data_IF_241911664507
#
_entry.id   IF_241911664507
#
_cell.length_a   1.000
_cell.length_b   1.000
_cell.length_c   1.000
_cell.angle_alpha   90.00
_cell.angle_beta   90.00
_cell.angle_gamma   90.00
#
_symmetry.space_group_name_H-M   'P 1'
#
loop_
_entity.id
_entity.type
_entity.pdbx_description
1 polymer ?
#
# COMPACT_ATOMS: atom_id res chain seq x y z
N UNK A 1 19.33 33.80 1.18
CA UNK A 1 20.46 32.70 1.13
C UNK A 1 20.08 31.29 0.77
N UNK A 2 19.24 30.47 1.60
CA UNK A 2 18.88 29.12 1.37
C UNK A 2 18.11 28.54 -0.10
N UNK A 3 17.07 29.54 -0.43
CA UNK A 3 16.68 29.66 -1.58
C UNK A 3 17.02 29.45 -2.93
N UNK A 4 18.11 30.56 -3.22
CA UNK A 4 19.05 30.56 -4.00
C UNK A 4 20.21 29.65 -4.49
N UNK A 5 20.43 29.05 -3.38
CA UNK A 5 21.24 28.06 -3.47
C UNK A 5 20.43 26.68 -4.19
N UNK A 6 19.17 26.29 -3.60
CA UNK A 6 18.42 25.14 -4.29
C UNK A 6 18.21 25.24 -5.63
N UNK A 7 17.38 27.02 -5.88
CA UNK A 7 17.71 27.00 -7.56
C UNK A 7 18.90 26.90 -8.22
N UNK A 8 19.91 27.17 -8.11
CA UNK A 8 21.35 27.27 -8.63
C UNK A 8 21.25 25.60 -8.78
N UNK A 9 21.16 25.22 -8.06
CA UNK A 9 21.28 23.35 -7.77
C UNK A 9 20.51 22.93 -9.06
N UNK A 10 19.17 23.18 -8.74
CA UNK A 10 18.10 22.83 -9.90
C UNK A 10 18.42 23.00 -11.45
N UNK A 11 19.03 24.35 -11.77
CA UNK A 11 19.74 24.67 -12.91
C UNK A 11 20.51 24.27 -13.66
N UNK A 12 21.53 23.48 -12.76
CA UNK A 12 22.61 22.62 -13.07
C UNK A 12 21.83 21.17 -14.34
N UNK A 13 22.56 21.39 -15.38
CA UNK A 13 21.90 20.82 -16.31
C UNK A 13 22.69 19.62 -16.34
N UNK A 14 24.04 18.95 -15.93
CA UNK A 14 24.18 17.64 -15.22
C UNK A 14 23.74 16.85 -14.16
N UNK A 15 22.78 17.69 -13.11
CA UNK A 15 21.87 16.99 -12.07
C UNK A 15 21.20 15.91 -12.43
N UNK A 16 21.17 15.23 -12.05
CA UNK A 16 20.93 13.80 -12.10
C UNK A 16 20.51 13.51 -10.93
N UNK A 17 18.38 12.83 -10.27
CA UNK A 17 18.69 12.71 -9.35
C UNK A 17 17.84 11.21 -9.21
N UNK A 18 18.77 10.33 -8.85
CA UNK A 18 17.87 8.93 -9.01
C UNK A 18 16.29 8.99 -7.97
N UNK A 19 16.48 9.82 -7.06
CA UNK A 19 15.10 9.90 -6.53
C UNK A 19 14.99 11.20 -5.75
N UNK A 20 13.73 12.11 -5.58
CA UNK A 20 13.15 13.01 -4.70
C UNK A 20 12.32 12.91 -4.32
N UNK A 21 12.05 13.63 -3.00
CA UNK A 21 10.98 13.08 -1.94
C UNK A 21 10.71 14.85 -1.42
N UNK A 22 9.67 15.07 -1.65
CA UNK A 22 8.69 16.64 -1.50
C UNK A 22 8.38 16.55 -0.28
N UNK A 23 8.40 16.14 0.95
CA UNK A 23 7.85 16.22 2.50
C UNK A 23 8.30 17.42 2.76
N UNK A 24 6.95 18.93 2.91
CA UNK A 24 7.52 19.93 3.78
C UNK A 24 5.83 20.68 3.80
N UNK A 25 5.86 21.38 4.58
CA UNK A 25 4.88 22.49 5.28
C UNK A 25 4.12 22.64 4.19
N UNK A 26 2.90 23.34 3.94
CA UNK A 26 2.16 23.66 2.41
C UNK A 26 2.30 25.52 2.56
N UNK A 27 3.18 26.17 3.48
CA UNK A 27 3.61 27.10 2.76
C UNK A 27 5.01 27.08 1.95
N UNK A 28 5.89 26.17 2.46
CA UNK A 28 7.35 25.72 1.44
C UNK A 28 6.74 25.14 0.60
N UNK A 29 5.82 24.41 0.12
CA UNK A 29 5.06 23.52 -1.11
C UNK A 29 4.83 25.13 -2.07
N UNK A 30 4.20 26.06 -1.69
CA UNK A 30 3.90 27.40 -2.52
C UNK A 30 5.29 27.78 -3.29
N UNK A 31 6.23 27.57 -2.05
CA UNK A 31 7.57 28.49 -2.58
C UNK A 31 8.44 27.55 -3.62
N UNK A 32 8.90 26.30 -3.42
CA UNK A 32 9.04 25.17 -4.17
C UNK A 32 8.30 25.32 -5.37
N UNK A 33 7.30 25.26 -5.48
CA UNK A 33 6.40 25.77 -7.11
C UNK A 33 6.99 26.57 -7.44
N UNK A 34 6.97 27.21 -7.07
CA UNK A 34 7.43 28.91 -7.61
C UNK A 34 8.49 29.27 -8.16
N UNK A 35 9.53 28.18 -7.52
CA UNK A 35 10.88 27.55 -7.42
C UNK A 35 10.97 27.12 -9.01
N UNK A 36 10.63 25.74 -9.05
CA UNK A 36 10.14 25.46 -10.33
C UNK A 36 10.03 26.35 -11.09
N UNK A 37 8.58 26.73 -11.27
CA UNK A 37 8.61 27.62 -12.40
C UNK A 37 8.96 28.74 -12.90
N UNK A 38 9.96 28.71 -12.01
CA UNK A 38 11.10 29.89 -12.44
C UNK A 38 12.33 28.93 -13.35
N UNK A 39 12.52 27.95 -13.01
CA UNK A 39 13.17 27.16 -13.52
C UNK A 39 13.19 26.81 -15.15
N UNK A 40 14.03 27.45 -16.14
CA UNK A 40 13.58 26.96 -17.56
C UNK A 40 14.44 25.76 -17.99
N UNK A 41 14.63 25.36 -16.87
CA UNK A 41 15.27 24.04 -17.31
C UNK A 41 14.63 21.96 -16.89
N UNK A 42 13.97 21.75 -17.87
CA UNK A 42 13.64 19.93 -16.84
C UNK A 42 14.66 19.39 -15.80
N UNK A 43 13.68 19.07 -14.69
CA UNK A 43 14.47 18.46 -13.69
C UNK A 43 14.61 17.13 -14.37
N UNK A 44 15.90 16.66 -14.13
CA UNK A 44 15.99 15.21 -14.34
C UNK A 44 15.85 14.04 -13.40
N UNK A 45 14.99 13.39 -12.96
CA UNK A 45 14.84 12.69 -11.51
C UNK A 45 13.88 11.60 -12.31
N UNK A 46 14.63 10.34 -11.64
CA UNK A 46 14.08 8.72 -12.10
C UNK A 46 12.68 8.64 -11.30
N UNK A 47 12.78 8.72 -9.72
CA UNK A 47 11.44 8.58 -8.91
C UNK A 47 11.26 9.97 -8.06
N UNK A 48 10.07 10.47 -8.06
CA UNK A 48 9.27 11.13 -7.61
C UNK A 48 8.34 10.74 -6.88
N UNK A 49 8.86 11.35 -5.34
CA UNK A 49 7.37 11.05 -4.67
C UNK A 49 7.33 12.80 -3.74
N UNK A 50 5.59 12.41 -3.92
CA UNK A 50 5.32 14.03 -3.58
C UNK A 50 3.92 13.68 -3.41
N UNK A 51 3.07 14.66 -3.22
CA UNK A 51 1.78 14.74 -2.20
C UNK A 51 1.09 15.25 -2.91
N UNK A 52 -0.61 15.51 -3.35
CA UNK A 52 -1.51 15.55 -3.54
C UNK A 52 -1.61 17.26 -3.92
N UNK A 53 -0.81 17.97 -3.12
CA UNK A 53 -0.72 19.70 -3.54
C UNK A 53 -0.22 20.09 -4.45
N UNK A 54 0.92 19.18 -4.89
CA UNK A 54 1.71 19.31 -6.03
C UNK A 54 1.03 18.93 -7.56
N UNK A 55 0.05 17.91 -7.61
CA UNK A 55 -0.89 18.26 -8.56
C UNK A 55 -1.73 19.44 -9.18
N UNK A 56 -2.38 19.87 -7.70
CA UNK A 56 -2.92 21.31 -7.88
C UNK A 56 -2.48 22.08 -9.53
N UNK A 57 -3.83 22.54 -10.44
CA UNK A 57 -2.94 23.22 -11.13
C UNK A 57 -2.84 24.55 -10.66
N UNK A 58 -1.80 25.43 -11.66
CA UNK A 58 -0.37 24.52 -12.32
C UNK A 58 0.36 23.56 -11.74
N UNK A 59 0.41 22.12 -12.14
CA UNK A 59 1.05 20.99 -11.58
C UNK A 59 2.20 21.19 -11.31
N UNK A 60 3.33 20.27 -10.71
CA UNK A 60 4.70 20.39 -11.08
C UNK A 60 5.44 19.68 -12.03
N UNK A 61 4.39 18.43 -12.04
CA UNK A 61 4.88 17.19 -13.25
C UNK A 61 5.11 18.06 -14.57
N UNK A 62 5.18 18.63 -15.00
CA UNK A 62 5.62 19.58 -16.42
C UNK A 62 6.56 20.10 -16.41
N UNK A 63 7.40 20.46 -14.93
CA UNK A 63 9.17 20.80 -14.66
C UNK A 63 9.88 19.87 -15.06
N UNK A 64 9.52 18.44 -14.87
CA UNK A 64 10.21 17.17 -15.19
C UNK A 64 10.48 16.52 -16.38
N UNK A 65 11.64 15.93 -16.67
CA UNK A 65 11.85 15.22 -18.06
C UNK A 65 11.14 13.67 -17.64
N UNK A 66 9.90 14.11 -19.26
CA UNK A 66 9.37 12.97 -19.47
C UNK A 66 9.88 11.44 -19.55
N UNK A 67 11.19 11.61 -20.29
CA UNK A 67 12.03 10.65 -20.47
C UNK A 67 13.16 9.83 -19.34
N UNK A 68 13.27 10.86 -18.70
CA UNK A 68 13.62 10.48 -17.66
C UNK A 68 12.95 9.86 -15.98
N UNK A 69 11.93 10.61 -15.83
CA UNK A 69 10.74 10.16 -14.88
C UNK A 69 10.30 8.91 -15.04
N UNK A 70 10.43 7.98 -14.54
CA UNK A 70 10.05 6.28 -14.38
C UNK A 70 8.98 6.12 -13.38
N UNK A 71 8.99 6.78 -12.31
CA UNK A 71 8.63 6.13 -10.94
C UNK A 71 7.66 7.45 -10.32
N UNK A 72 6.77 7.25 -9.99
CA UNK A 72 5.92 8.70 -9.25
C UNK A 72 5.37 8.27 -8.67
N UNK A 73 5.61 8.52 -7.00
CA UNK A 73 4.76 7.97 -5.93
C UNK A 73 3.97 9.10 -5.10
N UNK A 74 2.33 9.12 -5.67
CA UNK A 74 1.59 10.40 -4.79
C UNK A 74 1.05 10.31 -3.61
N UNK A 75 1.14 10.66 -2.36
CA UNK A 75 0.11 10.91 -1.19
C UNK A 75 -0.76 11.44 -1.42
N UNK A 76 -2.33 10.89 -1.48
CA UNK A 76 -3.59 11.46 -1.78
C UNK A 76 -4.59 10.87 -1.36
N UNK A 77 -5.81 11.54 -1.40
CA UNK A 77 -6.92 11.20 -0.75
C UNK A 77 -8.14 11.14 -1.78
N UNK A 78 -9.24 10.47 -1.78
CA UNK A 78 -10.31 10.06 -2.92
C UNK A 78 -10.69 11.13 -3.54
N UNK A 79 -10.93 12.74 -3.48
CA UNK A 79 -11.21 13.79 -4.45
C UNK A 79 -10.03 14.01 -5.17
N UNK A 80 -8.97 13.41 -4.85
CA UNK A 80 -7.50 13.95 -6.09
C UNK A 80 -7.48 12.61 -6.96
N UNK A 81 -7.39 11.37 -6.63
CA UNK A 81 -7.98 10.27 -7.08
C UNK A 81 -8.71 10.73 -9.09
N UNK A 82 -9.41 11.41 -8.40
CA UNK A 82 -10.38 11.60 -9.91
C UNK A 82 -9.52 12.55 -11.10
N UNK A 83 -8.60 13.35 -10.37
CA UNK A 83 -7.84 14.34 -11.46
C UNK A 83 -6.65 13.57 -11.76
N UNK A 84 -6.38 12.72 -11.37
CA UNK A 84 -4.73 11.49 -11.64
C UNK A 84 -5.36 11.12 -13.10
N UNK A 85 -6.24 10.90 -13.47
CA UNK A 85 -6.28 10.48 -15.35
C UNK A 85 -5.79 11.84 -15.86
N UNK A 86 -5.82 12.89 -15.65
CA UNK A 86 -5.77 14.14 -16.72
C UNK A 86 -4.41 14.34 -16.78
N UNK A 87 -3.29 13.82 -16.20
CA UNK A 87 -1.80 13.84 -16.37
C UNK A 87 -1.29 12.34 -17.01
N UNK A 88 -1.32 12.82 -18.41
CA UNK A 88 -0.87 11.51 -19.27
C UNK A 88 0.72 11.38 -19.14
N UNK A 89 1.69 12.38 -18.05
CA UNK A 89 2.93 11.56 -17.59
C UNK A 89 2.78 10.62 -17.09
N UNK A 90 1.69 10.52 -16.27
CA UNK A 90 1.43 9.70 -14.86
C UNK A 90 1.07 8.25 -15.55
N UNK A 91 0.37 8.14 -16.75
CA UNK A 91 0.29 7.14 -17.85
C UNK A 91 1.36 6.37 -18.29
N UNK A 92 2.04 6.87 -18.76
CA UNK A 92 3.87 6.71 -19.55
C UNK A 92 4.45 5.97 -18.67
N UNK A 93 4.34 6.07 -17.31
CA UNK A 93 5.43 5.55 -16.23
C UNK A 93 5.52 3.84 -16.18
N UNK A 94 7.13 3.62 -15.70
CA UNK A 94 7.07 2.24 -15.07
C UNK A 94 6.51 1.85 -14.50
N UNK A 95 6.09 2.92 -13.25
CA UNK A 95 5.37 2.13 -12.21
C UNK A 95 4.82 3.56 -11.46
N UNK A 96 3.29 3.55 -11.75
CA UNK A 96 2.56 4.72 -10.55
C UNK A 96 1.61 3.87 -9.10
N UNK A 97 2.56 4.87 -8.28
CA UNK A 97 2.36 4.54 -6.53
C UNK A 97 0.91 5.76 -6.26
N UNK A 98 -0.12 5.13 -5.74
CA UNK A 98 -0.73 5.95 -5.11
C UNK A 98 -0.86 5.62 -3.42
N UNK A 99 -0.07 6.47 -2.59
CA UNK A 99 -0.76 6.02 -1.38
C UNK A 99 -1.61 7.13 -0.89
N UNK A 100 -2.91 6.26 -0.10
CA UNK A 100 -3.90 6.79 0.40
C UNK A 100 -4.64 6.52 1.33
N UNK A 101 -5.36 7.19 2.66
CA UNK A 101 -6.02 6.81 3.27
C UNK A 101 -7.24 6.44 3.27
N UNK A 102 -7.31 6.40 2.09
CA UNK A 102 -9.50 6.04 1.40
C UNK A 102 -9.35 5.46 -0.02
N UNK A 103 -10.15 4.30 0.27
CA UNK A 103 -10.67 3.24 -1.34
C UNK A 103 -11.19 4.31 -1.97
N UNK A 104 -10.50 4.38 -3.55
CA UNK A 104 -11.51 5.28 -4.32
C UNK A 104 -12.72 4.84 -4.34
N UNK A 105 -13.38 6.12 -4.92
CA UNK A 105 -14.82 6.08 -5.00
C UNK A 105 -15.30 5.15 -6.29
N UNK A 106 -14.30 5.57 -7.11
CA UNK A 106 -14.46 4.85 -8.36
C UNK A 106 -13.25 4.44 -9.18
N UNK A 107 -13.41 2.96 -8.79
CA UNK A 107 -11.77 2.67 -9.31
C UNK A 107 -11.44 2.65 -10.84
N UNK A 108 -12.13 2.49 -11.49
CA UNK A 108 -12.03 2.81 -13.05
C UNK A 108 -10.91 3.43 -13.28
N UNK A 109 -11.11 5.13 -12.84
CA UNK A 109 -10.51 5.93 -13.00
C UNK A 109 -8.76 5.97 -13.17
N UNK A 110 -8.55 4.45 -12.43
CA UNK A 110 -7.46 3.74 -12.20
C UNK A 110 -6.50 2.58 -13.51
N UNK A 111 -7.77 2.28 -14.10
CA UNK A 111 -7.42 1.10 -14.96
C UNK A 111 -6.47 1.63 -16.11
N UNK A 112 -6.14 3.16 -16.63
CA UNK A 112 -5.61 3.61 -17.52
C UNK A 112 -3.82 3.58 -17.28
N UNK A 113 -3.86 3.34 -16.12
CA UNK A 113 -2.39 2.99 -15.37
C UNK A 113 -2.04 1.62 -15.71
N UNK A 114 -0.54 1.31 -16.80
CA UNK A 114 -0.24 0.30 -17.27
C UNK A 114 0.77 -0.57 -15.70
N UNK A 115 1.06 0.36 -15.08
CA UNK A 115 1.37 -0.24 -14.13
C UNK A 115 1.20 0.11 -12.81
N UNK A 116 0.48 -0.22 -11.80
CA UNK A 116 -0.20 0.69 -10.50
C UNK A 116 0.07 -0.19 -9.02
N UNK A 117 0.47 0.24 -8.53
CA UNK A 117 1.09 0.25 -6.93
C UNK A 117 -0.14 1.16 -5.91
N UNK A 118 -0.95 0.73 -5.40
CA UNK A 118 -1.88 1.24 -4.23
C UNK A 118 -1.20 0.97 -2.82
N UNK A 119 -1.07 1.71 -2.08
CA UNK A 119 -0.62 1.96 -0.61
C UNK A 119 -1.81 2.38 0.36
N UNK A 120 -2.10 1.23 1.67
CA UNK A 120 -3.25 1.60 2.06
C UNK A 120 -2.92 2.43 3.26
N UNK A 121 -2.30 3.49 4.18
CA UNK A 121 -2.03 3.62 5.15
C UNK A 121 -2.72 3.77 6.48
N UNK A 122 -4.18 3.17 6.55
CA UNK A 122 -5.09 2.69 7.78
C UNK A 122 -5.84 1.47 7.10
N UNK A 123 -6.14 1.02 7.79
CA UNK A 123 -7.35 -0.14 7.92
C UNK A 123 -8.40 0.41 7.23
N UNK A 124 -9.09 0.05 6.42
CA UNK A 124 -9.88 0.19 5.79
C UNK A 124 -10.97 0.15 6.36
N UNK A 125 -11.96 1.59 6.94
CA UNK A 125 -13.23 1.60 8.66
C UNK A 125 -13.84 1.09 7.36
N UNK A 126 -15.33 0.85 8.03
CA UNK A 126 -16.67 -0.16 7.84
C UNK A 126 -17.32 0.74 6.56
N UNK A 127 -17.12 1.59 6.05
CA UNK A 127 -17.83 2.63 5.12
C UNK A 127 -16.82 2.50 3.64
N UNK A 128 -15.44 2.00 4.56
CA UNK A 128 -14.69 1.81 3.06
C UNK A 128 -14.26 0.61 2.86
N UNK A 129 -14.77 -0.23 3.48
CA UNK A 129 -15.17 -1.64 3.16
C UNK A 129 -16.05 -1.57 2.07
N UNK A 130 -17.19 -0.57 2.56
CA UNK A 130 -18.78 -1.27 1.49
C UNK A 130 -17.80 -0.43 0.28
N UNK A 131 -16.84 0.56 0.08
CA UNK A 131 -16.50 1.21 -1.12
C UNK A 131 -15.65 -0.73 -1.62
N UNK A 132 -14.56 -0.92 -0.97
CA UNK A 132 -14.25 -2.16 -0.97
C UNK A 132 -14.63 -3.38 -2.22
N UNK A 133 -15.93 -3.38 -1.42
CA UNK A 133 -16.87 -4.53 -1.60
C UNK A 133 -17.41 -4.07 -3.43
N UNK A 134 -18.01 -2.81 -3.24
CA UNK A 134 -18.25 -2.44 -4.71
C UNK A 134 -17.60 -2.27 -5.91
N UNK A 135 -16.47 -1.64 -5.63
CA UNK A 135 -14.76 -1.82 -5.95
C UNK A 135 -14.23 -3.18 -6.29
N UNK A 136 -15.03 -4.31 -6.17
CA UNK A 136 -14.44 -5.61 -6.21
C UNK A 136 -14.02 -6.11 -7.66
N UNK A 137 -14.21 -5.52 -8.51
CA UNK A 137 -13.45 -5.68 -9.53
C UNK A 137 -12.31 -4.70 -10.46
N UNK A 138 -12.19 -4.07 -9.46
CA UNK A 138 -10.52 -3.31 -9.29
C UNK A 138 -9.53 -4.17 -8.72
N UNK A 139 -9.68 -5.40 -8.24
CA UNK A 139 -8.93 -6.29 -7.84
C UNK A 139 -8.82 -7.63 -8.82
N UNK A 140 -9.55 -7.25 -10.23
CA UNK A 140 -9.51 -8.33 -11.10
C UNK A 140 -8.93 -7.71 -11.92
N UNK A 141 -8.42 -6.29 -12.16
CA UNK A 141 -7.29 -5.70 -13.05
C UNK A 141 -5.83 -6.64 -12.89
N UNK A 142 -5.76 -7.24 -14.04
CA UNK A 142 -4.55 -7.95 -13.87
C UNK A 142 -3.29 -7.24 -13.71
N UNK A 143 -3.60 -5.90 -14.07
CA UNK A 143 -2.01 -4.92 -14.17
C UNK A 143 -2.09 -4.40 -12.44
N UNK A 144 -3.11 -4.52 -11.89
CA UNK A 144 -3.19 -3.94 -10.39
C UNK A 144 -2.24 -4.86 -9.60
N UNK A 145 -1.10 -4.23 -8.94
CA UNK A 145 -0.29 -4.81 -7.99
C UNK A 145 0.17 -4.34 -6.53
N UNK A 146 -0.61 -4.53 -6.11
CA UNK A 146 -1.55 -4.06 -4.23
C UNK A 146 0.50 -4.33 -3.49
N UNK A 147 0.68 -3.70 -2.64
CA UNK A 147 2.12 -4.07 -1.87
C UNK A 147 1.50 -3.94 -0.90
N UNK A 148 0.49 -3.81 -0.32
CA UNK A 148 -0.21 -3.85 0.84
C UNK A 148 -2.06 -4.13 0.72
N UNK A 149 -2.89 -4.91 1.26
CA UNK A 149 -4.02 -5.13 1.43
C UNK A 149 -4.06 -5.04 2.88
N UNK A 150 -4.55 -4.11 3.88
CA UNK A 150 -5.48 -4.44 4.88
C UNK A 150 -7.14 -4.33 5.07
N UNK A 151 -7.33 -5.42 5.33
CA UNK A 151 -8.94 -5.58 5.23
C UNK A 151 -9.45 -6.19 6.61
N UNK A 152 -10.17 -4.89 7.30
CA UNK A 152 -10.45 -4.99 9.21
C UNK A 152 -12.28 -4.36 8.48
N UNK A 153 -12.99 -5.67 9.04
CA UNK A 153 -14.20 -5.19 9.06
C UNK A 153 -15.35 -6.02 9.75
N UNK A 154 -16.62 -5.52 9.95
CA UNK A 154 -17.47 -6.58 10.86
C UNK A 154 -17.66 -7.77 10.19
N UNK A 155 -18.51 -8.98 10.64
CA UNK A 155 -18.46 -9.97 10.23
C UNK A 155 -19.58 -10.02 9.22
N UNK A 156 -20.81 -9.11 9.15
CA UNK A 156 -20.83 -9.29 8.23
C UNK A 156 -20.85 -8.86 6.72
N UNK A 157 -19.67 -7.63 6.95
CA UNK A 157 -19.06 -7.21 5.78
C UNK A 157 -17.88 -8.02 5.62
N UNK A 158 -17.62 -8.90 6.07
CA UNK A 158 -16.56 -10.82 5.86
C UNK A 158 -17.38 -10.97 4.92
N UNK A 159 -18.52 -11.60 5.56
CA UNK A 159 -19.52 -12.73 4.52
C UNK A 159 -19.47 -12.52 3.20
N UNK A 160 -19.71 -11.15 3.32
CA UNK A 160 -19.66 -10.36 1.87
C UNK A 160 -18.73 -10.73 1.01
N UNK A 161 -17.90 -9.51 1.51
CA UNK A 161 -15.90 -10.06 0.91
C UNK A 161 -15.80 -11.60 0.29
N UNK A 162 -15.94 -12.82 1.09
CA UNK A 162 -15.47 -13.79 1.23
C UNK A 162 -16.38 -14.08 -0.16
N UNK A 163 -17.81 -14.39 -0.23
CA UNK A 163 -18.55 -14.40 -1.04
C UNK A 163 -18.48 -13.74 -2.73
N UNK A 164 -17.61 -12.44 -2.67
CA UNK A 164 -17.03 -11.60 -3.67
C UNK A 164 -16.18 -12.07 -3.70
N UNK A 165 -14.58 -12.83 -3.33
CA UNK A 165 -13.60 -13.53 -4.03
C UNK A 165 -14.00 -14.61 -3.93
N UNK A 166 -14.89 -15.48 -3.81
CA UNK A 166 -14.98 -17.18 -4.12
C UNK A 166 -15.98 -17.13 -5.40
N UNK A 167 -16.57 -16.06 -5.97
CA UNK A 167 -16.86 -15.83 -7.17
C UNK A 167 -16.06 -15.27 -8.16
N UNK A 168 -14.67 -14.67 -7.57
CA UNK A 168 -13.35 -14.45 -8.46
C UNK A 168 -12.77 -16.01 -8.62
N UNK A 169 -12.61 -15.42 -10.24
CA UNK A 169 -11.69 -16.73 -10.39
C UNK A 169 -10.04 -15.97 -10.68
N UNK A 170 -10.00 -15.04 -10.10
CA UNK A 170 -9.11 -14.03 -10.46
C UNK A 170 -8.44 -13.69 -9.30
N UNK A 171 -6.83 -14.79 -9.30
CA UNK A 171 -5.73 -14.52 -7.99
C UNK A 171 -5.30 -12.89 -7.59
N UNK A 172 -5.92 -12.53 -6.82
CA UNK A 172 -5.28 -10.84 -6.14
C UNK A 172 -3.54 -11.09 -6.06
N UNK A 173 -3.36 -10.00 -6.99
CA UNK A 173 -1.93 -10.05 -6.73
C UNK A 173 -0.87 -8.42 -5.64
N UNK A 174 -0.83 -8.98 -4.42
CA UNK A 174 -0.88 -8.88 -3.13
C UNK A 174 0.84 -8.94 -2.56
N UNK A 175 1.64 -7.66 -2.11
CA UNK A 175 2.89 -8.13 -1.50
C UNK A 175 2.47 -8.50 0.17
N UNK A 176 1.86 -7.55 0.51
CA UNK A 176 1.72 -7.88 1.74
C UNK A 176 0.40 -7.79 2.71
N UNK A 177 -0.20 -8.95 2.92
CA UNK A 177 -2.12 -8.85 3.70
C UNK A 177 -1.92 -8.92 4.99
N UNK A 178 -3.05 -7.26 5.03
CA UNK A 178 -2.99 -7.90 6.48
C UNK A 178 -4.42 -7.90 6.87
N UNK A 179 -5.06 -8.78 7.53
CA UNK A 179 -6.21 -9.40 8.03
C UNK A 179 -6.55 -10.00 9.78
N UNK A 180 -7.46 -9.91 9.87
CA UNK A 180 -7.84 -10.71 10.86
C UNK A 180 -8.02 -11.98 11.13
N UNK A 181 -8.13 -12.67 12.10
CA UNK A 181 -7.97 -13.92 12.53
C UNK A 181 -10.08 -14.58 11.99
N UNK A 182 -10.32 -13.91 11.83
CA UNK A 182 -11.87 -14.60 11.59
C UNK A 182 -12.32 -14.52 9.71
N UNK A 183 -11.24 -14.09 8.86
CA UNK A 183 -10.47 -14.52 7.32
C UNK A 183 -10.02 -15.71 7.47
N UNK A 184 -9.51 -16.40 8.31
CA UNK A 184 -9.13 -17.72 8.04
C UNK A 184 -9.83 -18.79 8.78
N UNK A 185 -11.18 -18.61 9.30
CA UNK A 185 -11.98 -19.61 9.67
C UNK A 185 -12.87 -20.37 8.71
N UNK A 186 -12.26 -19.84 7.00
CA UNK A 186 -12.24 -20.65 5.84
C UNK A 186 -10.76 -20.44 4.70
N UNK A 187 -10.23 -21.65 5.01
CA UNK A 187 -9.02 -21.73 3.99
C UNK A 187 -9.33 -20.84 2.49
N UNK A 188 -10.11 -20.64 2.07
CA UNK A 188 -10.53 -20.37 0.83
C UNK A 188 -9.75 -19.18 0.78
N UNK A 189 -9.16 -17.89 1.71
CA UNK A 189 -9.44 -16.53 1.72
C UNK A 189 -7.88 -16.51 0.95
N UNK A 190 -7.02 -17.33 1.67
CA UNK A 190 -5.47 -17.57 1.13
C UNK A 190 -5.05 -17.68 -0.25
N UNK A 191 -6.45 -18.22 -0.77
CA UNK A 191 -5.74 -19.30 -2.26
C UNK A 191 -6.43 -18.13 -3.15
N UNK A 192 -7.14 -17.23 -2.65
CA UNK A 192 -7.83 -15.87 -3.64
C UNK A 192 -6.60 -14.95 -4.05
N UNK A 193 -5.33 -14.99 -3.26
CA UNK A 193 -4.35 -14.69 -3.32
C UNK A 193 -2.98 -15.43 -4.20
N UNK A 194 -1.94 -14.36 -4.70
CA UNK A 194 -1.24 -14.95 -5.82
C UNK A 194 0.22 -15.49 -4.76
N UNK A 195 -0.02 -16.41 -5.54
CA UNK A 195 1.26 -17.28 -4.30
C UNK A 195 2.51 -16.43 -4.89
N UNK A 196 2.85 -16.68 -5.63
CA UNK A 196 4.02 -15.88 -5.84
C UNK A 196 4.57 -14.38 -5.13
N UNK A 197 3.34 -14.01 -5.85
CA UNK A 197 3.73 -12.96 -4.97
C UNK A 197 3.25 -12.19 -3.69
N UNK A 198 2.84 -12.91 -3.28
CA UNK A 198 2.24 -13.11 -1.45
C UNK A 198 3.41 -13.37 -0.82
N UNK A 199 4.34 -12.51 -0.18
CA UNK A 199 5.61 -12.74 0.43
C UNK A 199 5.01 -12.40 1.85
N UNK A 200 4.26 -11.59 2.49
CA UNK A 200 4.06 -11.12 3.71
C UNK A 200 2.26 -11.34 4.45
N UNK A 201 2.07 -11.97 5.27
CA UNK A 201 0.92 -11.84 6.02
C UNK A 201 0.74 -11.44 7.35
N UNK A 202 0.00 -10.52 7.84
CA UNK A 202 -0.43 -10.00 9.22
C UNK A 202 -1.61 -10.45 9.57
N UNK A 203 -1.81 -11.17 10.99
CA UNK A 203 -3.09 -11.97 11.04
C UNK A 203 -3.05 -11.41 13.10
N UNK A 204 -4.41 -10.65 12.64
CA UNK A 204 -4.73 -10.31 14.30
C UNK A 204 -5.52 -11.60 14.78
N UNK A 205 -5.07 -11.82 15.69
CA UNK A 205 -5.39 -12.99 16.09
C UNK A 205 -5.43 -13.27 17.70
N UNK A 206 -6.49 -14.61 18.37
CA UNK A 206 -6.73 -14.77 19.36
C UNK A 206 -5.72 -16.32 19.85
N UNK A 207 -5.24 -16.72 20.82
CA UNK A 207 -4.81 -18.06 21.07
C UNK A 207 -5.37 -19.10 19.99
N UNK A 208 -6.45 -19.09 20.31
CA UNK A 208 -7.53 -20.20 19.55
C UNK A 208 -6.83 -20.13 18.26
N UNK A 209 -6.97 -19.19 17.99
CA UNK A 209 -6.58 -19.64 16.23
C UNK A 209 -5.59 -19.40 15.35
N UNK A 210 -4.58 -19.25 16.76
CA UNK A 210 -2.85 -19.43 16.88
C UNK A 210 -2.59 -21.01 16.31
N UNK A 211 -3.32 -21.68 16.86
CA UNK A 211 -2.93 -23.07 16.34
C UNK A 211 -3.68 -23.59 15.15
N UNK A 212 -4.65 -22.97 14.87
CA UNK A 212 -5.25 -23.66 13.48
C UNK A 212 -3.75 -22.67 12.11
N UNK A 213 -3.30 -21.66 12.55
CA UNK A 213 -2.26 -21.05 11.78
C UNK A 213 -1.35 -22.23 10.88
N UNK A 214 -1.14 -23.10 11.63
CA UNK A 214 0.05 -24.34 10.83
C UNK A 214 -1.09 -24.91 9.90
N UNK A 215 -2.50 -25.26 10.12
CA UNK A 215 -2.91 -25.62 8.75
C UNK A 215 -2.71 -25.33 7.46
N UNK A 216 -2.33 -23.89 7.51
CA UNK A 216 -2.47 -23.07 5.45
C UNK A 216 -0.64 -23.46 5.40
N UNK A 217 -0.94 -24.32 4.89
CA UNK A 217 0.50 -24.41 3.67
C UNK A 217 0.76 -22.82 2.56
N UNK A 218 0.03 -22.22 2.83
CA UNK A 218 0.71 -20.78 2.35
C UNK A 218 1.11 -20.46 3.07
N UNK A 219 0.85 -20.45 4.36
CA UNK A 219 1.50 -19.36 5.37
C UNK A 219 3.07 -20.04 5.62
N UNK A 220 3.42 -21.11 5.29
CA UNK A 220 4.52 -21.51 5.72
C UNK A 220 5.68 -21.34 4.82
N UNK A 221 5.20 -21.29 3.64
CA UNK A 221 6.26 -20.20 2.18
C UNK A 221 6.15 -19.02 2.18
N UNK A 222 5.74 -18.10 3.27
CA UNK A 222 5.77 -16.86 3.39
C UNK A 222 7.58 -16.06 3.77
N UNK A 223 7.78 -15.29 3.44
CA UNK A 223 8.98 -14.90 3.76
C UNK A 223 8.76 -14.18 4.71
N UNK A 224 7.58 -13.60 5.94
CA UNK A 224 6.95 -13.36 7.02
C UNK A 224 5.64 -13.53 7.39
N UNK A 225 5.77 -13.69 8.52
CA UNK A 225 4.26 -14.18 9.02
C UNK A 225 4.09 -13.39 10.18
N UNK A 226 3.36 -12.29 10.59
CA UNK A 226 3.17 -11.36 12.27
C UNK A 226 1.63 -12.03 12.14
N UNK A 227 2.08 -12.12 13.85
CA UNK A 227 0.87 -12.49 14.40
C UNK A 227 0.97 -11.46 15.26
N UNK A 228 -0.29 -10.53 15.75
CA UNK A 228 -0.73 -9.82 16.14
C UNK A 228 -1.86 -10.04 16.97
N UNK A 229 -1.71 -10.19 18.77
CA UNK A 229 -2.47 -10.82 19.30
C UNK A 229 -2.63 -10.23 20.97
N UNK A 230 -3.11 -9.93 21.63
CA UNK A 230 -3.28 -10.20 22.92
C UNK A 230 -2.80 -11.12 24.22
N UNK A 231 -2.79 -12.09 23.04
CA UNK A 231 -2.70 -13.28 24.35
C UNK A 231 -1.26 -13.92 23.75
N UNK A 232 -0.40 -14.49 24.92
CA UNK A 232 0.67 -15.71 24.63
C UNK A 232 0.18 -16.47 24.20
N UNK A 233 1.01 -17.65 22.60
CA UNK A 233 0.44 -19.06 22.61
C UNK A 233 0.03 -20.02 23.46
N UNK A 234 -0.49 -20.34 23.79
CA UNK A 234 -0.55 -21.74 25.22
C UNK A 234 0.43 -23.22 24.60
N UNK A 235 0.80 -22.72 23.22
CA UNK A 235 1.42 -23.40 22.56
C UNK A 235 2.62 -23.35 21.13
N UNK A 236 3.67 -22.70 22.30
CA UNK A 236 4.77 -22.05 21.09
C UNK A 236 5.31 -23.07 20.15
N UNK A 237 5.58 -24.42 20.11
CA UNK A 237 6.18 -25.35 19.31
C UNK A 237 4.66 -25.12 17.82
N UNK A 238 4.11 -24.58 17.90
CA UNK A 238 3.15 -24.88 16.57
C UNK A 238 3.37 -23.72 15.65
N UNK A 239 4.10 -23.04 16.11
CA UNK A 239 5.25 -21.90 15.44
C UNK A 239 6.46 -22.05 14.67
N UNK A 240 6.80 -23.30 15.22
CA UNK A 240 8.39 -23.51 14.36
C UNK A 240 8.06 -23.47 12.98
N UNK A 241 7.53 -24.17 12.24
CA UNK A 241 7.14 -24.48 11.06
C UNK A 241 6.98 -23.28 10.15
N UNK A 242 6.50 -21.79 10.50
CA UNK A 242 7.02 -20.94 9.64
C UNK A 242 9.01 -20.17 9.34
N UNK A 243 8.93 -19.93 8.55
CA UNK A 243 10.56 -19.78 8.28
C UNK A 243 10.83 -18.35 9.12
N UNK A 244 10.16 -17.75 9.51
CA UNK A 244 9.80 -16.24 9.68
C UNK A 244 9.13 -15.85 10.49
N UNK A 245 9.18 -15.09 11.64
CA UNK A 245 7.71 -14.75 12.50
C UNK A 245 8.41 -13.59 13.15
N UNK A 246 7.25 -12.72 13.55
CA UNK A 246 6.96 -11.83 14.08
C UNK A 246 5.84 -11.86 14.97
N UNK A 247 6.08 -11.65 16.84
CA UNK A 247 5.07 -11.49 17.42
C UNK A 247 4.99 -10.06 17.97
N UNK A 248 3.92 -9.36 17.75
CA UNK A 248 3.59 -7.71 18.05
C UNK A 248 2.21 -7.98 19.31
N UNK A 249 2.12 -7.91 20.52
CA UNK A 249 0.98 -8.04 21.92
C UNK A 249 0.87 -6.53 21.48
N UNK A 250 -0.61 -6.71 21.77
CA UNK A 250 -1.25 -5.01 21.49
C UNK A 250 -1.05 -4.71 23.28
N UNK A 251 -1.32 -5.68 24.10
CA UNK A 251 -1.02 -5.12 25.40
C UNK A 251 -0.15 -5.72 26.48
N UNK A 252 0.10 -5.30 27.42
CA UNK A 252 0.89 -5.71 28.21
C UNK A 252 0.74 -7.76 28.34
N UNK A 253 1.73 -7.94 27.97
CA UNK A 253 1.48 -9.77 28.18
C UNK A 253 1.80 -9.94 29.91
N UNK A 254 0.97 -11.00 30.59
CA UNK A 254 1.35 -10.63 31.64
C UNK A 254 2.82 -11.40 32.12
N UNK A 255 3.31 -11.02 33.03
CA UNK A 255 4.78 -11.39 33.78
C UNK A 255 5.00 -13.42 33.59
N UNK A 256 3.61 -13.70 33.60
CA UNK A 256 3.63 -15.53 33.90
C UNK A 256 3.72 -15.82 32.10
N UNK A 257 3.12 -14.78 31.28
CA UNK A 257 2.82 -15.51 30.14
C UNK A 257 4.41 -15.04 29.33
N UNK A 258 4.68 -14.35 29.44
CA UNK A 258 6.14 -14.06 29.01
C UNK A 258 7.50 -14.74 29.06
N UNK A 259 6.71 -15.89 30.48
CA UNK A 259 7.81 -16.86 30.75
C UNK A 259 7.88 -18.23 30.27
N UNK A 260 6.86 -18.57 29.38
CA UNK A 260 6.05 -19.71 28.67
C UNK A 260 7.10 -19.39 27.35
N UNK A 261 7.66 -18.17 27.21
CA UNK A 261 8.31 -18.12 25.40
C UNK A 261 9.94 -18.17 25.38
N UNK A 262 10.54 -17.66 26.90
CA UNK A 262 11.79 -18.25 26.96
C UNK A 262 12.39 -19.79 27.20
#
# INVERSE_FOLDING_TARGET
DSHENLLSLFKNPKLRLDKLAIQCSNRKKKEIKKLFERSNQKIRVRQLNIDEKFLQRPTILHVFDDEALKEVTVITDDEYIRILNEFDILKKLEMFTICTWRCPTDPTLLYNFPRLTIKYYNSCEEVEVSHFIKNFDLFKNPKLRLEELSIYCSWDQKKEIIKLFERSNQKIHVKRLNIDCKFLQKPTILHMFDDEALKEVAVITSDEYIRNLNEFDILKKLEMLTIRTDRCPSDPTLLYNFSRLTFKFFDSCEEDDVSRFI
#
